data_IF_584639821943
#
_entry.id   IF_584639821943
#
_cell.length_a   1.000
_cell.length_b   1.000
_cell.length_c   1.000
_cell.angle_alpha   90.00
_cell.angle_beta   90.00
_cell.angle_gamma   90.00
#
_symmetry.space_group_name_H-M   'P 1'
#
loop_
_entity.id
_entity.type
_entity.pdbx_description
1 polymer ?
#
# COMPACT_ATOMS: atom_id res chain seq x y z
N UNK A 1 3.92 34.18 39.81
CA UNK A 1 3.10 34.06 38.58
C UNK A 1 4.07 33.49 37.19
N UNK A 2 4.93 33.23 37.30
CA UNK A 2 5.83 33.06 35.65
C UNK A 2 6.02 31.73 35.85
N UNK A 3 6.01 30.82 36.45
CA UNK A 3 6.35 29.15 36.05
C UNK A 3 4.90 28.60 35.48
N UNK A 4 3.79 28.71 35.58
CA UNK A 4 2.78 28.24 34.49
C UNK A 4 3.07 28.82 33.04
N UNK A 5 2.95 30.21 32.98
CA UNK A 5 3.77 30.90 31.35
C UNK A 5 4.59 29.79 30.69
N UNK A 6 5.86 29.50 31.47
CA UNK A 6 6.91 28.87 30.84
C UNK A 6 6.20 27.05 30.84
N UNK A 7 5.89 26.56 31.43
CA UNK A 7 5.30 25.26 31.31
C UNK A 7 4.11 24.93 29.80
N UNK A 8 3.66 26.22 30.18
CA UNK A 8 2.63 26.40 28.75
C UNK A 8 3.41 26.86 27.57
N UNK A 9 4.23 27.25 27.44
CA UNK A 9 4.88 27.77 26.11
C UNK A 9 6.21 26.58 25.26
N UNK A 10 6.33 25.80 26.46
CA UNK A 10 7.46 24.79 26.28
C UNK A 10 6.45 23.57 25.35
N UNK A 11 5.59 23.50 25.93
CA UNK A 11 4.21 22.79 25.24
C UNK A 11 4.11 23.16 24.08
N UNK A 12 4.01 24.19 23.85
CA UNK A 12 3.29 24.21 22.35
C UNK A 12 4.41 24.40 21.17
N UNK A 13 5.95 24.92 21.70
CA UNK A 13 7.33 24.09 21.00
C UNK A 13 7.42 22.83 20.53
N UNK A 14 6.97 22.12 21.08
CA UNK A 14 7.07 20.84 21.46
C UNK A 14 6.18 20.09 20.35
N UNK A 15 5.38 20.68 20.59
CA UNK A 15 3.87 20.00 19.96
C UNK A 15 4.16 20.30 17.83
N UNK A 16 4.41 20.89 17.94
CA UNK A 16 4.92 20.98 16.12
C UNK A 16 6.16 20.33 15.73
N UNK A 17 6.97 20.22 16.96
CA UNK A 17 8.60 19.03 16.42
C UNK A 17 7.94 17.75 16.53
N UNK A 18 6.74 17.31 17.73
CA UNK A 18 6.54 16.10 18.03
C UNK A 18 5.63 15.91 16.68
N UNK A 19 4.90 16.34 16.17
CA UNK A 19 4.02 16.47 14.63
C UNK A 19 4.97 16.35 13.67
N UNK A 20 5.65 16.47 13.56
CA UNK A 20 6.84 16.63 12.23
C UNK A 20 7.62 15.45 12.55
N UNK A 21 7.90 14.66 13.59
CA UNK A 21 8.29 13.84 13.96
C UNK A 21 7.11 12.69 13.13
N UNK A 22 6.70 12.72 13.82
CA UNK A 22 5.03 11.82 13.60
C UNK A 22 4.80 11.51 12.27
N UNK A 23 4.55 12.95 11.38
CA UNK A 23 5.03 12.84 10.05
C UNK A 23 5.78 12.36 9.30
N UNK A 24 7.04 12.57 10.15
CA UNK A 24 8.28 11.88 8.71
C UNK A 24 8.87 10.72 9.40
N UNK A 25 8.56 9.75 10.49
CA UNK A 25 8.25 8.52 10.57
C UNK A 25 6.72 7.88 10.96
N UNK A 26 5.99 7.99 9.83
CA UNK A 26 4.72 7.55 9.69
C UNK A 26 5.24 5.68 9.21
N UNK A 27 5.29 5.09 9.39
CA UNK A 27 4.75 3.45 9.04
C UNK A 27 3.78 3.80 7.96
N UNK A 28 4.08 3.27 6.94
CA UNK A 28 3.02 3.73 5.61
C UNK A 28 1.58 2.94 6.22
N UNK A 29 0.35 3.59 5.76
CA UNK A 29 -0.39 2.77 6.73
C UNK A 29 -1.02 1.42 6.39
N UNK A 30 -1.25 0.10 6.80
CA UNK A 30 -1.37 -0.78 5.85
C UNK A 30 -2.88 -0.65 6.16
N UNK A 31 -3.25 -0.37 4.58
CA UNK A 31 -4.84 -0.50 4.21
C UNK A 31 -5.05 -1.37 3.22
N UNK A 32 -6.11 -2.10 3.22
CA UNK A 32 -6.80 -3.18 2.51
C UNK A 32 -7.33 -2.00 1.10
N UNK A 33 -6.90 -3.49 0.10
CA UNK A 33 -7.83 -2.64 -0.92
C UNK A 33 -8.34 -4.02 -1.52
N UNK A 34 -9.91 -3.24 -1.87
CA UNK A 34 -10.97 -4.61 -1.88
C UNK A 34 -11.12 -5.78 -0.64
N UNK A 35 -11.01 -6.79 -0.99
CA UNK A 35 -10.41 -8.27 -0.33
C UNK A 35 -8.88 -8.79 0.10
N UNK A 36 -8.13 -7.74 -0.41
CA UNK A 36 -6.74 -7.83 0.09
C UNK A 36 -6.49 -7.25 1.40
N UNK A 37 -6.12 -7.54 2.25
CA UNK A 37 -5.55 -7.92 3.74
C UNK A 37 -4.38 -7.66 4.29
N UNK A 38 -3.82 -6.64 4.68
CA UNK A 38 -2.47 -6.59 4.89
C UNK A 38 -1.90 -7.61 6.21
N UNK A 39 -0.97 -8.31 4.96
CA UNK A 39 -0.33 -8.97 6.27
C UNK A 39 -0.76 -10.84 6.13
N UNK A 40 -1.92 -10.95 5.11
CA UNK A 40 -2.17 -12.18 4.42
C UNK A 40 -2.07 -12.68 3.31
N UNK A 41 -1.49 -14.14 3.19
CA UNK A 41 -1.02 -14.46 1.60
C UNK A 41 -1.98 -14.87 1.19
N UNK A 42 -1.56 -14.40 -0.57
CA UNK A 42 -2.77 -14.65 -1.56
C UNK A 42 -1.76 -14.93 -2.36
N UNK A 43 -2.36 -15.95 -3.59
CA UNK A 43 -1.45 -16.49 -4.45
C UNK A 43 -2.61 -16.23 -6.13
N UNK A 44 -1.95 -16.26 -7.08
CA UNK A 44 -2.41 -15.57 -8.53
C UNK A 44 -3.05 -17.40 -8.97
N UNK A 45 -4.55 -17.26 -9.09
CA UNK A 45 -5.09 -17.93 -9.95
C UNK A 45 -5.35 -17.75 -11.60
N UNK A 46 -5.33 -16.46 -11.54
CA UNK A 46 -5.53 -16.43 -13.38
C UNK A 46 -4.16 -15.27 -13.60
N UNK A 47 -3.25 -15.69 -14.15
CA UNK A 47 -2.13 -15.04 -14.96
C UNK A 47 -2.86 -13.62 -15.17
N UNK A 48 -1.86 -12.44 -15.08
CA UNK A 48 -2.08 -11.31 -15.67
C UNK A 48 -0.45 -10.15 -15.73
N UNK A 49 -0.44 -9.39 -16.87
CA UNK A 49 0.81 -8.45 -16.72
C UNK A 49 0.55 -7.27 -16.06
N UNK A 50 1.41 -6.70 -15.24
CA UNK A 50 1.25 -5.32 -14.62
C UNK A 50 1.63 -4.49 -15.70
N UNK A 51 1.69 -2.89 -15.13
CA UNK A 51 1.97 -2.19 -15.47
C UNK A 51 3.30 -1.78 -16.49
N UNK A 52 4.51 -2.85 -15.78
CA UNK A 52 5.80 -2.84 -15.79
C UNK A 52 5.69 -3.77 -17.12
N UNK A 53 4.88 -4.26 -17.72
CA UNK A 53 5.00 -5.57 -18.57
C UNK A 53 5.75 -6.46 -17.86
N UNK A 54 5.43 -6.71 -16.53
CA UNK A 54 5.89 -8.18 -16.12
C UNK A 54 4.82 -8.91 -15.88
N UNK A 55 4.56 -10.10 -16.49
CA UNK A 55 3.75 -11.16 -16.18
C UNK A 55 3.70 -11.92 -15.01
N UNK A 56 2.13 -12.03 -14.15
CA UNK A 56 1.92 -12.70 -13.15
C UNK A 56 1.39 -14.08 -13.77
N UNK A 57 1.88 -15.17 -13.20
CA UNK A 57 1.58 -16.22 -13.54
C UNK A 57 0.80 -16.91 -12.68
N UNK A 58 -0.25 -17.86 -13.11
CA UNK A 58 -0.78 -18.45 -11.83
C UNK A 58 -0.31 -19.41 -10.98
N UNK A 59 0.01 -19.53 -9.12
CA UNK A 59 0.70 -20.08 -8.96
C UNK A 59 1.47 -19.00 -8.23
N UNK A 60 2.03 -18.03 -8.37
CA UNK A 60 2.93 -16.84 -8.14
C UNK A 60 1.76 -16.63 -6.94
N UNK A 61 2.91 -16.53 -5.37
CA UNK A 61 2.41 -16.05 -4.51
C UNK A 61 2.99 -15.13 -3.22
N UNK A 62 1.99 -14.00 -2.72
CA UNK A 62 2.89 -12.91 -2.05
C UNK A 62 2.23 -12.41 -0.94
N UNK A 63 2.60 -11.88 -0.29
CA UNK A 63 2.02 -11.66 1.30
C UNK A 63 1.22 -9.99 0.99
N UNK A 64 0.65 -9.60 0.83
CA UNK A 64 0.25 -7.89 0.83
C UNK A 64 -0.25 -7.11 1.72
N UNK A 65 0.65 -6.22 1.83
CA UNK A 65 1.26 -5.30 2.79
C UNK A 65 0.38 -3.80 2.77
N UNK A 66 0.15 -3.00 1.61
CA UNK A 66 -0.67 -2.06 1.37
C UNK A 66 -0.82 -2.01 -0.23
N UNK A 67 -1.59 -0.63 -0.75
CA UNK A 67 -1.67 -0.15 -1.41
C UNK A 67 -1.55 1.41 -1.50
N UNK A 68 -1.16 1.52 -2.64
CA UNK A 68 -1.32 3.43 -2.99
C UNK A 68 -1.88 3.62 -4.52
N UNK A 69 -2.71 4.41 -4.37
CA UNK A 69 -3.63 5.03 -5.60
C UNK A 69 -3.38 6.78 -6.03
N UNK A 70 -2.66 6.97 -7.45
CA UNK A 70 -2.50 7.81 -8.27
C UNK A 70 -4.02 8.42 -8.92
N UNK A 71 -4.50 9.78 -8.23
CA UNK A 71 -5.91 9.77 -9.18
C UNK A 71 -5.58 10.06 -10.65
N UNK A 72 -4.96 11.05 -10.88
CA UNK A 72 -4.17 11.86 -11.71
C UNK A 72 -4.05 10.30 -12.71
N UNK A 73 -3.14 9.46 -12.79
CA UNK A 73 -2.47 8.41 -13.92
C UNK A 73 -3.73 6.86 -13.64
N UNK A 74 -4.82 7.64 -12.67
CA UNK A 74 -5.59 6.21 -12.61
C UNK A 74 -4.67 5.01 -11.87
N UNK A 75 -3.02 5.23 -11.38
CA UNK A 75 -2.17 4.17 -10.96
C UNK A 75 -2.38 3.76 -9.67
N UNK A 76 -2.67 2.17 -9.60
CA UNK A 76 -2.74 1.22 -8.03
C UNK A 76 -1.16 0.94 -7.91
N UNK A 77 -0.97 0.89 -7.29
CA UNK A 77 0.63 0.12 -6.58
C UNK A 77 -0.28 -0.61 -5.45
N UNK A 78 0.41 -1.59 -5.69
CA UNK A 78 0.35 -3.08 -4.58
C UNK A 78 1.61 -3.18 -4.14
N UNK A 79 2.05 -2.92 -2.22
CA UNK A 79 3.21 -3.42 -1.59
C UNK A 79 2.84 -4.70 -1.68
N UNK A 80 3.78 -5.74 -1.43
CA UNK A 80 3.68 -7.03 -1.56
C UNK A 80 4.93 -7.72 -0.93
N UNK A 81 5.10 -8.63 -0.36
CA UNK A 81 6.85 -9.24 0.18
C UNK A 81 6.55 -10.85 -0.66
N UNK A 82 7.46 -11.17 -1.14
CA UNK A 82 7.55 -12.47 -1.57
C UNK A 82 8.22 -13.25 -0.85
N UNK A 83 7.89 -14.76 -1.18
CA UNK A 83 8.73 -15.50 -0.19
C UNK A 83 9.66 -15.63 0.69
N UNK A 84 10.92 -14.91 -0.22
CA UNK A 84 11.91 -14.90 0.21
C UNK A 84 12.63 -13.75 1.27
N UNK A 85 10.99 -13.19 1.67
CA UNK A 85 10.96 -12.19 2.51
C UNK A 85 11.46 -10.45 2.08
N UNK A 86 11.81 -10.78 0.21
CA UNK A 86 11.91 -9.22 -0.12
C UNK A 86 10.66 -8.65 -0.38
N UNK A 87 10.84 -7.24 -0.47
CA UNK A 87 9.38 -6.24 -0.88
C UNK A 87 9.62 -6.13 -2.22
N UNK A 88 8.12 -5.84 -2.91
CA UNK A 88 8.50 -5.87 -4.17
C UNK A 88 6.90 -4.93 -4.05
N UNK A 89 6.72 -4.76 -5.75
CA UNK A 89 5.35 -4.03 -6.53
C UNK A 89 4.75 -4.18 -7.49
N UNK A 90 3.13 -4.65 -7.14
CA UNK A 90 2.37 -4.82 -8.72
C UNK A 90 2.16 -3.22 -8.83
N UNK A 91 2.28 -3.08 -10.13
CA UNK A 91 1.69 -2.03 -10.62
C UNK A 91 0.87 -2.04 -11.23
N UNK A 92 -0.60 -1.52 -11.97
CA UNK A 92 -1.94 -1.41 -11.97
C UNK A 92 -2.24 0.25 -12.82
N UNK A 93 -2.75 0.05 -13.99
CA UNK A 93 -3.21 1.56 -14.57
C UNK A 93 -4.80 0.89 -14.60
N UNK A 94 -5.63 1.93 -13.74
CA UNK A 94 -7.42 0.92 -13.57
C UNK A 94 -8.07 1.98 -15.16
N UNK A 95 -7.71 1.68 -16.30
CA UNK A 95 -8.30 2.18 -17.44
C UNK A 95 -8.87 1.31 -18.24
N UNK A 96 -9.89 1.24 -18.79
CA UNK A 96 -10.64 0.06 -19.84
C UNK A 96 -9.52 -1.11 -20.39
N UNK A 97 -8.50 0.03 -21.56
CA UNK A 97 -7.87 -0.35 -22.21
C UNK A 97 -6.08 -1.29 -21.79
N UNK A 98 -5.87 -1.23 -20.52
CA UNK A 98 -4.72 -1.20 -19.37
C UNK A 98 -5.36 -2.73 -18.71
N UNK A 99 -4.81 -2.56 -17.20
CA UNK A 99 -5.05 -2.95 -16.65
C UNK A 99 -6.40 -3.39 -15.41
N UNK A 100 -7.56 -1.78 -16.02
CA UNK A 100 -8.43 -2.09 -15.34
C UNK A 100 -9.53 -3.16 -14.90
N UNK A 101 -9.63 -4.10 -16.05
CA UNK A 101 -10.21 -5.34 -16.17
C UNK A 101 -10.35 -6.25 -15.02
N UNK A 102 -8.36 -6.22 -15.04
CA UNK A 102 -7.91 -7.24 -13.92
C UNK A 102 -8.31 -6.82 -12.83
N UNK A 103 -8.22 -5.50 -12.39
CA UNK A 103 -8.67 -4.40 -10.91
C UNK A 103 -10.09 -5.11 -10.60
N UNK A 104 -10.71 -4.56 -11.58
CA UNK A 104 -12.15 -4.35 -11.04
C UNK A 104 -12.72 -5.81 -11.01
N UNK A 105 -12.10 -6.86 -11.24
CA UNK A 105 -12.11 -8.49 -11.42
C UNK A 105 -10.79 -9.00 -10.27
N UNK A 106 -10.49 -8.54 -9.17
CA UNK A 106 -8.79 -8.87 -9.00
C UNK A 106 -9.05 -10.29 -7.86
N UNK A 107 -10.12 -10.16 -7.40
CA UNK A 107 -10.58 -11.11 -6.43
C UNK A 107 -10.97 -12.81 -6.94
N UNK A 108 -10.74 -13.00 -8.68
CA UNK A 108 -10.54 -13.87 -9.90
C UNK A 108 -9.55 -14.16 -10.04
N UNK A 109 -8.39 -13.48 -9.66
CA UNK A 109 -6.98 -12.82 -10.29
C UNK A 109 -6.26 -13.41 -9.01
N UNK A 110 -6.75 -13.28 -7.92
CA UNK A 110 -5.27 -13.17 -7.14
C UNK A 110 -6.73 -13.64 -5.32
N UNK A 111 -6.17 -14.41 -4.80
CA UNK A 111 -7.44 -15.53 -3.85
C UNK A 111 -6.03 -15.55 -2.84
N UNK A 112 -6.89 -15.69 -1.60
CA UNK A 112 -6.37 -16.03 -0.17
C UNK A 112 -5.59 -17.64 -0.93
N UNK A 113 -4.42 -17.85 0.01
CA UNK A 113 -4.05 -18.65 0.09
C UNK A 113 -3.72 -19.79 1.23
#
# INVERSE_FOLDING_TARGET
MAEIQVKTFLARLLTPMLVRFKLLNREPELTSFKHLEPGKRYRVTKGFTDYDGRYHPTGESWTFLRHSFLPYDDGLTLFVRLDDGILNTVRLQWRPDEQGPVIDTIEKHIVPN
#
